data_IF_154442193583
#
_entry.id   IF_154442193583
#
_cell.length_a   1.000
_cell.length_b   1.000
_cell.length_c   1.000
_cell.angle_alpha   90.00
_cell.angle_beta   90.00
_cell.angle_gamma   90.00
#
_symmetry.space_group_name_H-M   'P 1'
#
loop_
_entity.id
_entity.type
_entity.pdbx_description
1 polymer ?
#
# COMPACT_ATOMS: atom_id res chain seq x y z
N UNK A 1 11.06 -56.18 62.31
CA UNK A 1 11.97 -55.72 63.11
C UNK A 1 13.12 -54.84 62.50
N UNK A 2 12.66 -53.81 63.83
CA UNK A 2 14.20 -52.54 63.69
C UNK A 2 13.74 -51.40 62.77
N UNK A 3 12.76 -50.40 63.54
CA UNK A 3 13.08 -49.28 64.36
C UNK A 3 14.55 -48.72 63.54
N UNK A 4 14.55 -46.83 63.99
CA UNK A 4 15.16 -46.33 63.89
C UNK A 4 15.41 -45.19 62.85
N UNK A 5 14.88 -43.87 62.66
CA UNK A 5 14.39 -42.94 63.84
C UNK A 5 14.84 -41.82 63.55
N UNK A 6 13.85 -40.54 63.28
CA UNK A 6 13.63 -38.98 63.26
C UNK A 6 13.93 -38.63 62.10
N UNK A 7 13.91 -37.25 61.82
CA UNK A 7 13.03 -36.23 62.58
C UNK A 7 12.72 -35.22 60.90
N UNK A 8 11.38 -33.98 61.36
CA UNK A 8 11.30 -32.82 61.18
C UNK A 8 11.76 -31.69 60.76
N UNK A 9 11.85 -30.74 59.85
CA UNK A 9 10.61 -30.24 59.78
C UNK A 9 10.06 -29.30 58.68
N UNK A 10 8.58 -28.88 58.85
CA UNK A 10 8.41 -27.33 58.04
C UNK A 10 8.83 -26.80 56.70
N UNK A 11 7.28 -26.21 55.90
CA UNK A 11 7.56 -25.35 55.34
C UNK A 11 8.10 -25.25 53.83
N UNK A 12 7.89 -24.84 52.90
CA UNK A 12 7.24 -23.11 52.61
C UNK A 12 6.01 -23.49 51.42
N UNK A 13 4.60 -22.62 51.23
CA UNK A 13 3.85 -22.52 50.46
C UNK A 13 4.55 -22.16 49.43
N UNK A 14 4.61 -22.21 47.95
CA UNK A 14 4.20 -21.53 46.79
C UNK A 14 4.22 -22.60 45.53
N UNK A 15 3.04 -22.71 44.50
CA UNK A 15 2.88 -23.66 43.57
C UNK A 15 3.26 -22.82 42.28
N UNK A 16 4.34 -23.65 41.51
CA UNK A 16 4.67 -23.29 40.09
C UNK A 16 3.54 -24.11 39.24
N UNK A 17 3.23 -22.61 38.58
CA UNK A 17 2.22 -23.02 37.30
C UNK A 17 2.26 -24.03 36.25
N UNK A 18 1.05 -24.86 35.69
CA UNK A 18 0.66 -25.29 34.67
C UNK A 18 1.66 -25.20 33.61
N UNK A 19 2.69 -26.24 33.95
CA UNK A 19 3.50 -26.30 32.27
C UNK A 19 2.84 -27.54 31.59
N UNK A 20 1.89 -26.65 31.14
CA UNK A 20 1.54 -27.63 29.78
C UNK A 20 1.26 -26.84 28.71
N UNK A 21 1.23 -27.49 27.49
CA UNK A 21 1.24 -27.13 26.35
C UNK A 21 2.17 -25.88 25.75
N UNK A 22 3.34 -27.01 24.65
CA UNK A 22 3.96 -26.44 24.19
C UNK A 22 3.66 -25.28 23.30
N UNK A 23 3.80 -23.76 23.50
CA UNK A 23 3.37 -23.03 22.03
C UNK A 23 4.58 -22.06 22.38
N UNK A 24 5.37 -21.79 21.77
CA UNK A 24 6.50 -20.80 21.33
C UNK A 24 5.82 -19.45 21.16
N UNK A 25 5.15 -18.88 22.25
CA UNK A 25 5.09 -17.35 22.05
C UNK A 25 6.27 -16.64 22.62
N UNK A 26 6.99 -15.92 22.23
CA UNK A 26 8.64 -15.67 22.52
C UNK A 26 9.49 -14.61 21.89
N UNK A 27 9.68 -14.65 20.03
CA UNK A 27 9.82 -13.92 19.43
C UNK A 27 8.77 -13.07 18.96
N UNK A 28 8.98 -11.98 19.62
CA UNK A 28 7.63 -10.70 19.21
C UNK A 28 8.73 -10.08 18.30
N UNK A 29 9.18 -10.36 16.72
CA UNK A 29 9.73 -10.07 15.46
C UNK A 29 9.49 -8.42 15.59
N UNK A 30 10.78 -8.35 16.00
CA UNK A 30 11.08 -6.15 15.37
C UNK A 30 10.36 -6.41 14.13
N UNK A 31 9.58 -5.98 13.71
CA UNK A 31 9.52 -5.75 12.60
C UNK A 31 10.45 -5.43 11.97
N UNK A 32 11.48 -5.95 11.36
CA UNK A 32 12.62 -4.59 10.34
C UNK A 32 11.79 -4.13 9.48
N UNK A 33 11.61 -2.80 9.19
CA UNK A 33 11.04 -2.39 8.33
C UNK A 33 11.78 -2.42 6.91
N UNK A 34 11.42 -3.01 6.00
CA UNK A 34 11.96 -3.50 4.89
C UNK A 34 12.46 -2.13 3.93
N UNK A 35 13.47 -2.03 3.66
CA UNK A 35 14.38 -0.26 3.50
C UNK A 35 13.98 -0.01 1.98
N UNK A 36 13.06 1.27 1.92
CA UNK A 36 12.50 1.39 0.75
C UNK A 36 13.31 1.57 -0.45
N UNK A 37 12.45 0.94 -1.27
CA UNK A 37 13.08 1.24 -2.73
C UNK A 37 13.35 2.15 -3.28
N UNK A 38 14.24 2.59 -3.70
CA UNK A 38 14.76 4.01 -4.54
C UNK A 38 13.99 4.31 -5.67
N UNK A 39 13.77 5.13 -6.05
CA UNK A 39 13.55 5.97 -7.13
C UNK A 39 14.39 4.87 -8.58
N UNK A 40 14.14 4.55 -9.24
CA UNK A 40 14.71 3.52 -10.37
C UNK A 40 15.79 4.77 -11.33
N UNK A 41 17.09 4.97 -11.64
CA UNK A 41 17.68 5.82 -12.51
C UNK A 41 17.28 5.97 -13.74
N UNK A 42 17.07 4.85 -14.70
CA UNK A 42 16.81 4.86 -15.97
C UNK A 42 14.76 5.08 -15.66
N UNK A 43 14.38 5.65 -16.82
CA UNK A 43 12.79 5.21 -17.12
C UNK A 43 12.37 4.24 -17.69
N UNK A 44 13.40 3.46 -18.25
CA UNK A 44 13.01 2.41 -19.25
C UNK A 44 14.00 1.26 -18.30
N UNK A 45 13.93 1.02 -16.86
CA UNK A 45 13.88 0.10 -16.34
C UNK A 45 12.41 -0.36 -15.52
N UNK A 46 11.92 -1.37 -15.99
CA UNK A 46 10.18 -1.45 -16.07
C UNK A 46 10.12 -2.43 -14.67
N UNK A 47 11.35 -3.27 -14.52
CA UNK A 47 11.50 -4.03 -12.97
C UNK A 47 11.47 -3.30 -11.97
N UNK A 48 12.64 -2.04 -12.13
CA UNK A 48 12.71 -1.24 -10.72
C UNK A 48 12.01 -0.55 -10.43
N UNK A 49 11.37 -0.29 -11.85
CA UNK A 49 10.29 0.77 -11.87
C UNK A 49 8.64 0.00 -10.92
N UNK A 50 8.36 -1.28 -11.86
CA UNK A 50 7.49 -2.10 -10.80
C UNK A 50 7.81 -2.14 -9.47
N UNK A 51 8.88 -2.68 -8.52
CA UNK A 51 9.63 -3.04 -7.75
C UNK A 51 8.88 -1.48 -6.66
N UNK A 52 9.63 -0.54 -7.47
CA UNK A 52 9.56 1.00 -6.57
C UNK A 52 8.16 1.61 -6.33
N UNK A 53 7.42 1.49 -7.54
CA UNK A 53 5.74 1.26 -7.22
C UNK A 53 4.79 0.10 -6.56
N UNK A 54 5.21 -0.62 -6.72
CA UNK A 54 5.08 -2.05 -5.50
C UNK A 54 5.47 -1.57 -4.07
N UNK A 55 6.70 -1.03 -3.78
CA UNK A 55 6.87 -0.95 -2.32
C UNK A 55 6.15 0.56 -1.78
N UNK A 56 5.94 1.13 -2.73
CA UNK A 56 5.03 2.62 -2.84
C UNK A 56 3.99 2.25 -1.86
N UNK A 57 2.49 1.80 -3.33
CA UNK A 57 1.68 1.14 -2.89
C UNK A 57 1.19 0.44 -1.19
N UNK A 58 2.95 -0.40 -1.40
CA UNK A 58 2.80 -1.15 0.14
C UNK A 58 3.03 -0.44 1.31
N UNK A 59 3.36 0.70 1.22
CA UNK A 59 3.85 1.57 2.56
C UNK A 59 2.48 2.48 2.42
N UNK A 60 1.36 2.75 1.59
CA UNK A 60 0.22 3.43 1.77
C UNK A 60 -1.03 2.89 1.82
N UNK A 61 -0.74 1.26 1.63
CA UNK A 61 -1.93 0.43 2.02
C UNK A 61 -2.96 0.67 3.40
N UNK A 62 -2.67 1.21 4.70
CA UNK A 62 -3.52 1.91 5.75
C UNK A 62 -4.42 1.47 5.65
N UNK A 63 -4.84 -0.09 6.00
CA UNK A 63 -5.98 -0.52 6.09
C UNK A 63 -6.97 -0.92 4.93
N UNK A 64 -6.77 -0.45 3.82
CA UNK A 64 -7.38 -0.94 2.44
C UNK A 64 -8.04 -2.20 2.06
N UNK A 65 -9.03 -2.28 1.86
CA UNK A 65 -9.91 -3.79 1.99
C UNK A 65 -9.76 -4.24 0.65
N UNK A 66 -9.32 -3.11 -0.11
CA UNK A 66 -9.16 -3.32 -2.15
C UNK A 66 -8.40 -2.27 -2.67
N UNK A 67 -7.38 -2.67 -3.17
CA UNK A 67 -6.54 -2.11 -4.35
C UNK A 67 -6.52 -1.94 -5.64
N UNK A 68 -6.31 -0.98 -6.41
CA UNK A 68 -6.34 -0.89 -7.98
C UNK A 68 -4.87 0.06 -8.30
N UNK A 69 -4.31 -0.75 -8.89
CA UNK A 69 -2.89 -0.23 -9.71
C UNK A 69 -3.11 0.09 -11.04
N UNK A 70 -2.49 1.88 -11.64
CA UNK A 70 -2.94 1.67 -12.88
C UNK A 70 -1.37 2.16 -12.65
N UNK A 71 -0.95 1.86 -13.83
CA UNK A 71 1.14 1.42 -14.06
C UNK A 71 0.75 1.80 -15.98
N UNK A 72 1.79 2.59 -16.29
CA UNK A 72 2.61 2.78 -17.79
C UNK A 72 3.45 1.75 -18.20
N UNK A 73 4.03 1.10 -18.62
CA UNK A 73 5.03 0.67 -19.41
C UNK A 73 6.65 1.91 -19.95
N UNK A 74 7.62 1.25 -20.08
CA UNK A 74 8.15 2.39 -20.07
C UNK A 74 8.20 3.42 -21.28
N UNK A 75 8.14 4.44 -20.96
CA UNK A 75 8.23 5.57 -21.68
C UNK A 75 8.60 5.36 -23.25
N UNK A 76 7.91 5.66 -24.71
CA UNK A 76 8.15 4.92 -25.74
C UNK A 76 8.61 3.68 -26.48
N UNK A 77 7.85 2.74 -25.38
CA UNK A 77 7.76 1.39 -25.53
C UNK A 77 6.67 1.03 -27.16
N UNK A 78 6.62 -0.19 -27.62
CA UNK A 78 5.92 -0.50 -28.43
C UNK A 78 4.40 -0.21 -28.12
N UNK A 79 3.49 0.41 -28.67
CA UNK A 79 2.06 0.32 -28.25
C UNK A 79 1.72 1.18 -26.64
N UNK A 80 3.13 2.36 -26.52
CA UNK A 80 2.88 3.18 -25.16
C UNK A 80 1.30 3.51 -25.23
N UNK A 81 0.96 4.35 -26.30
CA UNK A 81 -0.45 5.32 -26.51
C UNK A 81 -1.25 4.26 -26.05
N UNK A 82 -1.37 3.29 -26.80
CA UNK A 82 -2.61 2.16 -26.58
C UNK A 82 -2.53 1.33 -25.31
N UNK A 83 -1.47 1.47 -24.52
CA UNK A 83 -1.39 1.36 -22.43
C UNK A 83 -1.82 1.92 -22.04
N UNK A 84 -1.19 3.67 -22.60
CA UNK A 84 -1.81 4.53 -21.28
C UNK A 84 -3.83 4.52 -22.04
N UNK A 85 -4.01 4.32 -23.26
CA UNK A 85 -5.72 4.44 -23.07
C UNK A 85 -6.24 3.61 -22.63
N UNK A 86 -6.09 2.15 -22.66
CA UNK A 86 -6.26 0.88 -21.86
C UNK A 86 -6.64 1.19 -20.29
N UNK A 87 -5.22 2.30 -19.44
CA UNK A 87 -5.28 2.75 -18.18
C UNK A 87 -6.42 3.55 -17.90
N UNK A 88 -6.48 4.11 -18.96
CA UNK A 88 -6.96 5.72 -18.76
C UNK A 88 -8.78 4.92 -18.22
N UNK A 89 -9.02 3.73 -19.80
CA UNK A 89 -10.59 3.40 -19.33
C UNK A 89 -10.96 2.71 -18.51
N UNK A 90 -9.70 1.87 -18.02
CA UNK A 90 -10.05 1.15 -16.91
C UNK A 90 -10.18 1.83 -15.63
N UNK A 91 -9.40 2.97 -15.17
CA UNK A 91 -9.56 3.76 -14.33
C UNK A 91 -10.55 4.53 -14.30
N UNK A 92 -11.18 5.11 -15.80
CA UNK A 92 -12.89 5.54 -15.74
C UNK A 92 -13.72 4.92 -15.23
N UNK A 93 -13.69 3.63 -15.76
CA UNK A 93 -14.75 2.30 -15.19
C UNK A 93 -14.63 2.68 -14.29
N UNK A 94 -13.74 2.26 -13.24
CA UNK A 94 -13.61 1.81 -11.58
C UNK A 94 -14.17 3.28 -11.20
N UNK A 95 -13.63 4.54 -11.67
CA UNK A 95 -14.28 5.93 -10.97
C UNK A 95 -16.22 5.74 -10.96
N UNK A 96 -16.30 5.75 -12.00
CA UNK A 96 -17.75 5.69 -12.83
C UNK A 96 -18.63 4.37 -11.94
N UNK A 97 -17.80 3.60 -11.54
CA UNK A 97 -18.97 2.80 -10.24
C UNK A 97 -19.06 3.26 -8.99
N UNK A 98 -18.62 4.60 -8.57
CA UNK A 98 -18.60 5.49 -7.24
C UNK A 98 -17.19 4.72 -6.21
N UNK A 99 -17.45 5.27 -4.73
CA UNK A 99 -16.05 5.20 -4.18
C UNK A 99 -16.65 3.96 -3.23
N UNK A 100 -15.86 2.41 -3.13
CA UNK A 100 -15.89 1.73 -2.21
C UNK A 100 -15.10 2.20 -0.99
N UNK A 101 -16.11 2.02 0.33
CA UNK A 101 -14.63 2.53 1.39
C UNK A 101 -13.78 1.71 1.57
N UNK A 102 -12.61 2.24 1.76
CA UNK A 102 -11.03 1.30 1.82
C UNK A 102 -10.78 0.70 1.00
N UNK A 103 -10.81 1.28 -0.55
CA UNK A 103 -10.60 1.42 -1.44
C UNK A 103 -9.28 2.00 -1.74
N UNK A 104 -7.90 1.50 -2.02
CA UNK A 104 -7.03 2.44 -2.89
C UNK A 104 -6.74 2.41 -4.32
N UNK A 105 -7.01 3.71 -4.95
CA UNK A 105 -6.31 3.68 -6.55
C UNK A 105 -4.97 4.34 -6.21
N UNK A 106 -4.11 3.27 -6.58
CA UNK A 106 -2.37 3.89 -7.06
C UNK A 106 -2.36 4.32 -8.49
N UNK A 107 -1.38 5.08 -8.54
CA UNK A 107 -1.44 5.65 -10.14
C UNK A 107 0.18 6.15 -9.94
N UNK A 108 1.07 5.13 -10.91
CA UNK A 108 2.42 5.59 -11.00
C UNK A 108 3.21 5.02 -12.12
N UNK A 109 4.27 5.75 -12.89
CA UNK A 109 4.87 5.52 -13.48
C UNK A 109 5.95 5.98 -13.81
N UNK A 110 7.03 5.22 -14.53
CA UNK A 110 8.28 6.83 -15.02
C UNK A 110 7.74 7.64 -16.08
N UNK A 111 6.58 7.78 -16.14
CA UNK A 111 6.33 8.84 -16.72
C UNK A 111 5.25 9.65 -15.34
N UNK A 112 5.90 10.15 -15.21
CA UNK A 112 5.05 11.38 -13.76
C UNK A 112 4.14 12.53 -14.67
N UNK A 113 4.06 12.76 -15.86
CA UNK A 113 3.65 13.71 -16.78
C UNK A 113 2.22 12.80 -16.80
N UNK A 114 2.65 11.81 -17.50
CA UNK A 114 1.27 10.64 -18.28
C UNK A 114 0.53 9.83 -17.35
N UNK A 115 1.26 9.89 -15.84
CA UNK A 115 0.34 9.63 -14.83
C UNK A 115 -0.72 10.65 -14.09
N UNK A 116 -0.29 11.95 -14.70
CA UNK A 116 -1.27 12.78 -14.07
C UNK A 116 -2.03 12.91 -15.27
N UNK A 117 -1.89 12.66 -16.30
CA UNK A 117 -2.99 13.00 -17.42
C UNK A 117 -3.82 11.98 -17.32
N UNK A 118 -3.24 10.76 -16.67
CA UNK A 118 -4.17 9.33 -16.61
C UNK A 118 -5.10 10.00 -15.43
N UNK A 119 -4.71 10.26 -14.35
CA UNK A 119 -5.14 10.69 -13.27
C UNK A 119 -6.65 11.90 -13.68
N UNK A 120 -6.23 12.91 -14.37
CA UNK A 120 -7.38 13.69 -15.23
C UNK A 120 -7.93 13.63 -16.03
N UNK A 121 -7.86 12.21 -17.07
CA UNK A 121 -8.74 11.65 -17.98
C UNK A 121 -9.59 10.54 -16.95
N UNK A 122 -9.23 10.32 -16.05
CA UNK A 122 -9.68 9.43 -15.24
C UNK A 122 -11.13 9.99 -14.24
N UNK A 123 -10.73 11.22 -13.50
CA UNK A 123 -11.95 11.63 -13.07
C UNK A 123 -12.50 12.80 -13.35
N UNK A 124 -12.34 12.58 -15.02
CA UNK A 124 -13.76 13.75 -15.76
C UNK A 124 -14.57 13.45 -15.79
N UNK A 125 -15.35 13.92 -15.52
CA UNK A 125 -17.05 13.76 -15.77
C UNK A 125 -17.00 12.66 -13.73
N UNK A 126 -16.34 12.28 -13.54
CA UNK A 126 -16.76 12.01 -11.88
C UNK A 126 -17.91 12.94 -10.93
N UNK A 127 -18.50 11.72 -10.25
CA UNK A 127 -19.54 12.60 -9.74
C UNK A 127 -19.19 13.56 -8.45
N UNK A 128 -19.78 14.70 -8.14
CA UNK A 128 -19.35 15.48 -6.93
C UNK A 128 -19.54 14.28 -5.65
N UNK A 129 -18.40 14.40 -4.65
CA UNK A 129 -18.67 13.64 -3.80
C UNK A 129 -18.63 12.08 -3.75
N UNK A 130 -18.74 11.34 -4.91
CA UNK A 130 -19.15 10.02 -5.35
C UNK A 130 -18.09 9.16 -4.85
N UNK A 131 -16.46 9.16 -4.53
CA UNK A 131 -15.62 8.64 -4.12
C UNK A 131 -15.36 8.41 -2.78
N UNK A 132 -16.18 8.99 -1.98
CA UNK A 132 -15.92 9.32 -0.37
C UNK A 132 -15.60 7.50 0.47
N UNK A 133 -14.49 7.92 1.08
CA UNK A 133 -14.06 6.51 1.98
C UNK A 133 -12.84 5.53 0.51
N UNK A 134 -12.52 6.78 -0.78
CA UNK A 134 -11.61 6.08 -1.43
C UNK A 134 -10.24 6.43 -1.28
N UNK A 135 -9.36 6.51 -1.48
CA UNK A 135 -8.06 7.15 -1.39
C UNK A 135 -6.88 7.19 -2.82
N UNK A 136 -6.49 8.11 -3.63
CA UNK A 136 -6.44 8.20 -4.28
C UNK A 136 -4.91 8.63 -4.38
N UNK A 137 -3.99 7.34 -4.59
CA UNK A 137 -2.22 7.52 -4.30
C UNK A 137 -1.82 7.94 -5.67
N UNK A 138 -0.95 9.31 -6.18
CA UNK A 138 -0.26 9.65 -6.58
C UNK A 138 1.07 9.33 -6.62
N UNK A 139 1.66 8.14 -7.20
CA UNK A 139 3.23 8.18 -7.37
C UNK A 139 4.05 8.48 -8.48
N UNK A 140 4.39 10.12 -8.18
CA UNK A 140 5.21 10.51 -9.05
C UNK A 140 5.88 11.95 -8.97
N UNK A 141 6.21 13.08 -9.74
CA UNK A 141 6.88 14.18 -9.24
C UNK A 141 6.39 15.61 -9.17
N UNK A 142 6.95 16.33 -7.96
CA UNK A 142 5.68 16.97 -7.05
C UNK A 142 4.98 17.96 -8.49
N UNK A 143 6.06 18.41 -9.72
CA UNK A 143 5.43 19.41 -10.62
C UNK A 143 4.15 18.45 -10.97
N UNK A 144 3.91 17.78 -10.95
CA UNK A 144 2.48 16.93 -11.30
C UNK A 144 1.37 17.18 -10.66
N UNK A 145 1.43 17.25 -8.98
CA UNK A 145 0.79 16.61 -7.77
C UNK A 145 -0.48 17.74 -7.75
N UNK A 146 -0.05 19.11 -7.85
CA UNK A 146 -1.04 20.29 -7.94
C UNK A 146 -2.43 20.04 -8.83
N UNK A 147 -2.21 20.01 -10.34
CA UNK A 147 -3.16 19.35 -11.79
C UNK A 147 -3.38 17.72 -11.24
N UNK A 148 -2.86 16.64 -10.65
CA UNK A 148 -3.67 15.47 -10.21
C UNK A 148 -4.49 15.77 -9.24
N UNK A 149 -4.28 15.99 -7.91
CA UNK A 149 -5.28 16.61 -6.62
C UNK A 149 -6.03 17.85 -7.40
N UNK A 150 -5.86 18.71 -7.88
CA UNK A 150 -7.33 19.14 -8.56
C UNK A 150 -8.21 18.44 -9.39
N UNK A 151 -7.97 17.69 -10.00
CA UNK A 151 -8.70 16.86 -10.92
C UNK A 151 -9.82 15.72 -9.39
N UNK A 152 -9.34 15.02 -8.90
CA UNK A 152 -9.70 14.21 -7.98
C UNK A 152 -10.59 14.75 -7.12
N UNK A 153 -10.16 15.74 -6.38
CA UNK A 153 -10.78 16.82 -5.33
C UNK A 153 -12.38 16.93 -5.23
N UNK A 154 -13.24 16.62 -6.61
CA UNK A 154 -14.41 17.43 -6.61
C UNK A 154 -15.22 15.85 -6.40
N UNK A 155 -14.82 14.77 -6.46
CA UNK A 155 -14.89 13.42 -6.70
C UNK A 155 -15.46 13.38 -4.59
N UNK A 156 -13.73 14.01 -3.73
CA UNK A 156 -14.35 13.75 -2.26
C UNK A 156 -13.64 12.58 -1.84
N UNK A 157 -12.85 12.26 -2.94
CA UNK A 157 -11.51 10.89 -2.43
C UNK A 157 -10.53 11.59 -1.66
N UNK A 158 -10.05 11.00 -0.88
CA UNK A 158 -8.72 11.38 -0.33
C UNK A 158 -7.59 11.48 -1.05
N UNK A 159 -6.74 12.48 -1.33
CA UNK A 159 -5.73 12.67 -2.70
C UNK A 159 -4.63 12.45 -1.49
N UNK A 160 -3.43 11.93 -1.74
CA UNK A 160 -2.12 11.17 -1.43
C UNK A 160 -1.10 11.10 -2.14
N UNK A 161 0.06 11.52 -1.76
CA UNK A 161 1.19 11.78 -2.48
C UNK A 161 2.47 11.45 -2.16
N UNK A 162 2.93 10.33 -3.03
CA UNK A 162 4.03 9.81 -3.22
C UNK A 162 5.51 10.96 -4.04
N UNK A 163 6.14 11.11 -3.79
CA UNK A 163 6.92 11.94 -4.13
C UNK A 163 8.04 10.98 -4.73
N UNK A 164 8.05 11.07 -6.08
CA UNK A 164 9.02 10.17 -7.20
C UNK A 164 10.52 10.58 -6.70
N UNK A 165 11.77 10.10 -5.60
CA UNK A 165 12.47 10.66 -5.39
C UNK A 165 13.79 9.87 -4.62
#
# INVERSE_FOLDING_TARGET
MKTTTRLLLLAVLALPVLAACKKDEGTQTAQTSKPAVAKPASPTDENAWNAYITDQVTRHLEGATSTFAYTLPAPGSEGYDDSFQRAVDKAKEDVSRGGVEGTLMAFGSADSAKTADMIVAAFNGAGVDTMKGVRVLFIGDAADKDRAEAAVKPSGAKFEFAEAK
#
